data_IF_315451203747
#
_entry.id   IF_315451203747
#
_cell.length_a   1.000
_cell.length_b   1.000
_cell.length_c   1.000
_cell.angle_alpha   90.00
_cell.angle_beta   90.00
_cell.angle_gamma   90.00
#
_symmetry.space_group_name_H-M   'P 1'
#
loop_
_entity.id
_entity.type
_entity.pdbx_description
1 polymer ?
#
# COMPACT_ATOMS: atom_id res chain seq x y z
N UNK A 1 12.29 -0.21 -11.25
CA UNK A 1 13.60 -0.01 -11.23
C UNK A 1 13.57 1.41 -10.95
N UNK A 2 14.25 2.19 -10.70
CA UNK A 2 15.06 3.85 -10.35
C UNK A 2 14.33 4.82 -11.56
N UNK A 3 14.77 4.21 -12.74
CA UNK A 3 14.37 4.76 -14.03
C UNK A 3 12.88 4.87 -14.01
N UNK A 4 11.67 4.05 -13.57
CA UNK A 4 11.19 4.29 -13.29
C UNK A 4 9.90 5.22 -12.77
N UNK A 5 10.70 5.80 -11.38
CA UNK A 5 10.27 6.79 -10.39
C UNK A 5 11.26 7.66 -10.42
N UNK A 6 11.66 7.90 -11.71
CA UNK A 6 11.91 9.63 -12.51
C UNK A 6 11.03 9.66 -13.44
N UNK A 7 10.45 8.71 -13.75
CA UNK A 7 9.43 9.73 -14.81
C UNK A 7 7.81 9.73 -14.01
N UNK A 8 7.40 8.97 -13.06
CA UNK A 8 6.67 9.46 -11.83
C UNK A 8 6.62 10.85 -11.15
N UNK A 9 5.74 11.76 -11.25
CA UNK A 9 5.56 12.87 -10.25
C UNK A 9 4.25 12.39 -9.67
N UNK A 10 4.53 12.60 -8.24
CA UNK A 10 3.56 12.27 -6.90
C UNK A 10 2.27 13.33 -7.30
N UNK A 11 0.84 12.45 -7.67
CA UNK A 11 0.30 13.27 -7.85
C UNK A 11 -0.57 14.30 -6.80
N UNK A 12 -0.33 14.06 -5.50
CA UNK A 12 -0.43 15.43 -4.51
C UNK A 12 0.51 16.68 -4.70
N UNK A 13 1.88 16.28 -5.51
CA UNK A 13 2.53 17.05 -5.94
C UNK A 13 1.96 18.26 -7.02
N UNK A 14 1.11 17.33 -8.04
CA UNK A 14 0.58 18.32 -9.18
C UNK A 14 -0.25 19.55 -9.27
N UNK A 15 -0.08 20.57 -8.41
CA UNK A 15 -0.83 22.08 -7.93
C UNK A 15 -1.58 21.95 -9.35
N UNK A 16 -1.20 22.35 -10.88
CA UNK A 16 -2.08 22.67 -11.56
C UNK A 16 -3.05 21.62 -12.19
N UNK A 17 -2.99 20.26 -11.65
CA UNK A 17 -3.92 19.29 -11.89
C UNK A 17 -5.22 19.43 -10.83
N UNK A 18 -4.90 19.75 -9.82
CA UNK A 18 -5.56 19.69 -8.45
C UNK A 18 -6.36 21.35 -8.21
N UNK A 19 -5.75 22.26 -8.68
CA UNK A 19 -6.67 23.31 -9.37
C UNK A 19 -7.16 22.93 -10.29
N UNK A 20 -7.06 22.05 -11.38
CA UNK A 20 -8.28 22.44 -12.88
C UNK A 20 -9.29 21.50 -12.27
N UNK A 21 -9.06 20.17 -11.30
CA UNK A 21 -10.01 19.08 -10.78
C UNK A 21 -10.94 19.64 -9.81
N UNK A 22 -10.40 20.41 -9.02
CA UNK A 22 -10.83 20.93 -7.60
C UNK A 22 -11.84 21.97 -7.77
N UNK A 23 -10.93 23.16 -8.80
CA UNK A 23 -11.47 24.53 -8.47
C UNK A 23 -10.49 25.54 -7.69
N UNK A 24 -10.10 24.74 -7.17
CA UNK A 24 -8.59 25.13 -5.91
C UNK A 24 -7.63 24.94 -5.64
N UNK A 25 -6.37 25.96 -5.66
CA UNK A 25 -5.27 26.01 -5.30
C UNK A 25 -4.84 25.02 -4.57
N UNK A 26 -3.63 24.58 -4.54
CA UNK A 26 -3.22 23.49 -2.88
C UNK A 26 -2.73 24.20 -2.25
N UNK A 27 -2.85 23.74 -0.83
CA UNK A 27 -2.86 24.78 0.70
C UNK A 27 -3.85 26.28 0.83
N UNK A 28 -4.91 26.53 0.01
CA UNK A 28 -5.78 27.17 0.67
C UNK A 28 -6.63 26.67 1.75
N UNK A 29 -6.76 27.81 2.24
CA UNK A 29 -7.57 27.41 3.56
C UNK A 29 -9.15 28.04 3.67
N UNK A 30 -10.08 27.37 3.51
CA UNK A 30 -11.62 28.14 3.89
C UNK A 30 -11.91 28.54 2.32
N UNK A 31 -11.67 27.61 1.10
CA UNK A 31 -12.53 28.25 -0.12
C UNK A 31 -13.52 27.11 -0.55
N UNK A 32 -14.29 27.40 -0.98
CA UNK A 32 -14.62 26.71 -2.30
C UNK A 32 -14.46 26.04 -2.85
N UNK A 33 -14.36 24.34 -3.24
CA UNK A 33 -13.89 23.44 -3.72
C UNK A 33 -14.39 22.26 -4.28
N UNK A 34 -14.33 21.25 -5.52
CA UNK A 34 -15.05 20.27 -5.64
C UNK A 34 -14.99 19.10 -4.67
N UNK A 35 -15.62 18.53 -3.69
CA UNK A 35 -15.41 17.43 -2.97
C UNK A 35 -15.16 15.83 -3.77
N UNK A 36 -15.72 15.91 -4.81
CA UNK A 36 -15.84 14.46 -5.72
C UNK A 36 -15.34 15.20 -7.60
N UNK A 37 -13.86 15.77 -7.50
CA UNK A 37 -13.30 15.81 -8.72
C UNK A 37 -13.25 14.60 -9.88
N UNK A 38 -13.32 15.25 -10.74
CA UNK A 38 -13.07 13.98 -11.83
C UNK A 38 -11.88 13.73 -12.08
N UNK A 39 -12.07 11.88 -11.89
CA UNK A 39 -10.59 11.34 -11.80
C UNK A 39 -10.17 10.28 -12.95
N UNK A 40 -11.23 9.75 -13.60
CA UNK A 40 -11.56 9.01 -14.33
C UNK A 40 -10.17 8.95 -15.35
N UNK A 41 -9.64 9.74 -15.86
CA UNK A 41 -8.45 9.55 -16.69
C UNK A 41 -7.16 10.12 -15.83
N UNK A 42 -6.88 10.15 -14.76
CA UNK A 42 -5.82 9.49 -14.47
C UNK A 42 -4.70 8.85 -14.29
N UNK A 43 -5.46 7.75 -13.82
CA UNK A 43 -4.85 6.47 -14.16
C UNK A 43 -3.99 6.22 -15.53
N UNK A 44 -4.83 6.68 -16.59
CA UNK A 44 -4.19 6.02 -17.77
C UNK A 44 -3.35 7.39 -18.10
N UNK A 45 -3.46 8.69 -17.45
CA UNK A 45 -2.61 9.64 -18.53
C UNK A 45 -1.34 9.72 -16.99
N UNK A 46 -1.32 10.16 -15.84
CA UNK A 46 -0.34 9.75 -15.19
C UNK A 46 0.68 8.70 -14.50
N UNK A 47 0.13 7.73 -14.70
CA UNK A 47 0.81 5.92 -14.64
C UNK A 47 2.09 5.67 -15.33
N UNK A 48 2.77 4.87 -14.99
CA UNK A 48 3.92 4.35 -15.79
C UNK A 48 3.62 2.92 -16.17
N UNK A 49 3.09 2.20 -17.41
CA UNK A 49 2.58 0.96 -17.43
C UNK A 49 4.71 0.29 -17.32
N UNK A 50 4.45 -0.95 -17.11
CA UNK A 50 5.76 -1.84 -17.07
C UNK A 50 5.44 -3.69 -16.67
N UNK A 51 5.57 -4.05 -18.38
CA UNK A 51 5.28 -5.27 -17.76
C UNK A 51 3.86 -5.86 -17.73
N UNK A 52 2.54 -5.14 -18.06
CA UNK A 52 1.49 -5.37 -17.58
C UNK A 52 0.92 -4.84 -16.12
N UNK A 53 2.44 -4.23 -15.39
CA UNK A 53 1.83 -3.42 -13.59
C UNK A 53 1.84 -1.94 -14.30
N UNK A 54 0.79 -1.49 -13.91
CA UNK A 54 0.72 0.41 -13.67
C UNK A 54 0.61 0.54 -12.36
N UNK A 55 2.26 1.58 -12.39
CA UNK A 55 2.36 2.21 -11.34
C UNK A 55 2.00 3.69 -11.85
N UNK A 56 1.21 4.28 -10.12
CA UNK A 56 0.70 5.10 -9.86
C UNK A 56 1.45 5.39 -8.74
N UNK A 57 2.13 6.84 -9.02
CA UNK A 57 2.27 7.41 -7.33
C UNK A 57 1.59 8.71 -6.96
N UNK A 58 1.06 8.07 -5.75
CA UNK A 58 0.05 8.83 -5.17
C UNK A 58 0.68 10.45 -4.34
N UNK A 59 1.60 10.26 -3.68
CA UNK A 59 2.31 11.38 -3.28
C UNK A 59 1.63 11.41 -1.40
N UNK A 60 2.14 12.28 -0.55
CA UNK A 60 1.77 12.27 0.63
C UNK A 60 1.04 13.63 0.93
N UNK A 61 -0.44 13.92 1.73
CA UNK A 61 -0.50 14.87 2.00
C UNK A 61 -0.12 14.84 2.76
N UNK A 62 0.50 16.20 3.59
CA UNK A 62 0.55 16.60 5.40
C UNK A 62 -0.72 17.09 5.68
N UNK A 63 -1.46 16.20 6.32
CA UNK A 63 -2.85 16.74 7.10
C UNK A 63 -2.19 17.63 7.96
N UNK A 64 -2.07 18.41 7.79
CA UNK A 64 -1.62 19.58 9.03
C UNK A 64 -3.01 19.59 10.20
N UNK A 65 -2.88 19.29 10.93
CA UNK A 65 -3.79 19.41 12.17
C UNK A 65 -5.09 19.47 11.82
N UNK A 66 -5.48 17.98 12.42
CA UNK A 66 -7.51 17.59 12.98
C UNK A 66 -8.35 18.54 11.60
N UNK A 67 -8.50 17.94 10.48
CA UNK A 67 -9.69 18.02 9.52
C UNK A 67 -9.83 18.93 9.10
N UNK A 68 -8.83 19.28 8.29
CA UNK A 68 -8.82 19.96 7.43
C UNK A 68 -9.09 18.88 5.75
N UNK A 69 -10.00 19.75 5.55
CA UNK A 69 -10.60 19.17 3.96
C UNK A 69 -10.04 19.76 2.69
N UNK A 70 -8.92 19.68 2.43
CA UNK A 70 -8.21 20.33 1.58
C UNK A 70 -8.55 19.68 0.10
N UNK A 71 -8.29 20.53 -0.82
CA UNK A 71 -8.25 20.04 -2.65
C UNK A 71 -7.61 18.80 -2.82
N UNK A 72 -6.40 18.94 -2.23
CA UNK A 72 -5.55 17.68 -2.46
C UNK A 72 -6.20 16.26 -2.06
N UNK A 73 -6.33 16.52 -0.57
CA UNK A 73 -7.19 15.17 0.08
C UNK A 73 -8.60 15.03 -0.90
N UNK A 74 -9.06 15.47 -1.13
CA UNK A 74 -10.52 15.40 -1.67
C UNK A 74 -9.88 14.55 -3.26
N UNK A 75 -9.37 15.06 -3.80
CA UNK A 75 -8.79 14.41 -5.27
C UNK A 75 -8.41 13.07 -4.92
N UNK A 76 -7.13 13.26 -4.05
CA UNK A 76 -6.77 11.63 -3.68
C UNK A 76 -7.61 10.80 -3.11
N UNK A 77 -8.67 11.39 -2.40
CA UNK A 77 -9.39 10.22 -1.79
C UNK A 77 -10.66 9.63 -2.91
N UNK A 78 -10.91 10.91 -3.86
CA UNK A 78 -11.65 10.70 -4.86
C UNK A 78 -11.18 9.23 -5.96
N UNK A 79 -9.78 9.80 -6.46
CA UNK A 79 -8.95 9.22 -7.05
C UNK A 79 -8.58 7.56 -6.54
N UNK A 80 -8.30 7.36 -5.11
CA UNK A 80 -8.44 6.31 -4.69
C UNK A 80 -9.47 4.96 -4.70
N UNK A 81 -10.86 5.96 -4.18
CA UNK A 81 -11.82 5.10 -4.43
C UNK A 81 -12.56 5.02 -6.01
N UNK A 82 -11.92 5.96 -6.89
CA UNK A 82 -12.32 5.30 -8.16
C UNK A 82 -11.06 3.99 -8.30
N UNK A 83 -10.01 4.14 -8.41
CA UNK A 83 -9.36 2.60 -8.51
C UNK A 83 -10.19 1.27 -7.88
N UNK A 84 -10.35 1.37 -6.66
CA UNK A 84 -10.99 0.99 -5.77
C UNK A 84 -12.58 -0.12 -6.35
N UNK A 85 -12.99 0.38 -7.17
CA UNK A 85 -14.71 0.31 -8.04
C UNK A 85 -14.23 -0.33 -9.75
N UNK A 86 -12.74 -0.65 -9.76
CA UNK A 86 -12.61 -1.61 -11.09
C UNK A 86 -12.44 -2.84 -10.40
N UNK A 87 -13.17 -3.60 -10.81
CA UNK A 87 -13.59 -5.19 -10.09
C UNK A 87 -12.90 -6.02 -10.94
N UNK A 88 -12.20 -5.81 -12.05
CA UNK A 88 -11.97 -6.67 -12.85
C UNK A 88 -10.02 -6.25 -12.50
N UNK A 89 -9.53 -5.34 -11.61
CA UNK A 89 -8.28 -5.39 -11.91
C UNK A 89 -7.48 -5.89 -10.47
N UNK A 90 -6.22 -5.69 -9.99
CA UNK A 90 -5.64 -6.39 -8.64
C UNK A 90 -4.88 -4.84 -8.23
N UNK A 91 -5.90 -4.24 -7.44
CA UNK A 91 -5.14 -2.57 -6.88
C UNK A 91 -3.99 -3.77 -5.62
N UNK A 92 -2.99 -3.31 -5.19
CA UNK A 92 -1.80 -2.88 -4.34
C UNK A 92 -1.50 -1.87 -4.03
N UNK A 93 -2.21 -1.41 -2.70
CA UNK A 93 -1.70 0.00 -2.01
C UNK A 93 -0.10 -0.09 -1.31
N UNK A 94 0.53 0.02 -1.75
CA UNK A 94 2.33 0.29 -1.06
C UNK A 94 2.06 1.01 -0.01
N UNK A 95 2.07 1.04 1.34
CA UNK A 95 1.69 1.91 2.44
C UNK A 95 2.77 1.72 3.32
N UNK A 96 2.71 3.25 3.83
CA UNK A 96 4.05 3.18 5.53
C UNK A 96 3.12 2.12 6.35
N UNK A 97 3.97 1.34 7.48
CA UNK A 97 3.44 0.73 8.17
C UNK A 97 2.03 2.01 9.35
N UNK A 98 0.63 1.45 9.18
CA UNK A 98 -0.12 1.81 9.56
C UNK A 98 -1.23 2.34 9.01
N UNK A 99 -2.35 2.34 9.38
CA UNK A 99 -3.87 2.85 8.71
C UNK A 99 -4.29 4.56 8.91
N UNK A 100 -3.40 4.79 9.03
CA UNK A 100 -3.89 6.24 9.28
C UNK A 100 -4.40 7.12 7.62
N UNK A 101 -4.14 6.45 6.69
CA UNK A 101 -4.23 7.11 5.10
C UNK A 101 -5.88 5.77 4.97
N UNK A 102 -5.60 5.34 5.67
CA UNK A 102 -7.24 4.81 5.05
C UNK A 102 -8.50 5.40 6.10
N UNK A 103 -9.50 5.78 5.43
CA UNK A 103 -10.56 5.99 6.16
C UNK A 103 -11.46 5.26 6.09
N UNK A 104 -12.60 5.29 7.06
CA UNK A 104 -13.93 4.20 7.15
C UNK A 104 -14.24 4.26 5.58
N UNK A 105 -14.66 5.10 4.94
CA UNK A 105 -15.23 5.00 3.74
C UNK A 105 -14.55 4.42 2.46
N UNK A 106 -13.32 4.20 2.64
CA UNK A 106 -12.28 3.48 1.73
C UNK A 106 -11.99 1.93 2.42
N UNK A 107 -12.33 1.37 3.26
CA UNK A 107 -11.99 0.22 3.97
C UNK A 107 -12.98 -0.77 3.51
N UNK A 108 -14.30 -0.39 3.47
CA UNK A 108 -15.58 -1.41 2.66
C UNK A 108 -15.09 -1.48 1.30
N UNK A 109 -14.15 -1.23 0.57
CA UNK A 109 -13.26 -1.75 -0.38
C UNK A 109 -12.01 -2.51 -0.89
N UNK A 110 -11.32 -2.72 0.28
CA UNK A 110 -9.82 -3.23 0.81
C UNK A 110 -10.81 -4.81 1.41
N UNK A 111 -10.30 -5.43 0.21
CA UNK A 111 -10.68 -7.24 0.60
C UNK A 111 -9.36 -7.34 1.18
N UNK A 112 -8.56 -7.10 1.61
CA UNK A 112 -7.76 -7.57 2.42
C UNK A 112 -6.39 -6.40 2.93
N UNK A 113 -5.64 -6.79 4.21
CA UNK A 113 -4.41 -6.18 4.38
C UNK A 113 -3.32 -7.02 4.67
N UNK A 114 -2.14 -6.53 4.29
CA UNK A 114 -1.09 -7.13 4.68
C UNK A 114 -0.21 -7.00 5.12
N UNK A 115 0.20 -7.35 6.60
CA UNK A 115 1.19 -6.62 7.43
C UNK A 115 2.70 -7.72 7.54
N UNK A 116 3.81 -6.83 7.10
CA UNK A 116 4.75 -7.22 6.78
C UNK A 116 5.69 -7.31 8.00
N UNK A 117 6.32 -8.27 8.50
CA UNK A 117 6.45 -8.52 10.10
C UNK A 117 8.00 -9.23 9.68
N UNK A 118 9.30 -8.48 10.24
CA UNK A 118 10.04 -9.29 10.89
C UNK A 118 9.95 -10.26 12.44
N UNK A 119 10.87 -11.16 11.96
CA UNK A 119 11.00 -12.08 13.35
C UNK A 119 11.49 -11.44 14.95
N UNK A 120 10.90 -10.37 15.35
CA UNK A 120 11.11 -9.90 16.58
C UNK A 120 9.86 -9.33 17.28
N UNK A 121 10.00 -9.09 18.50
CA UNK A 121 8.14 -8.79 19.39
C UNK A 121 7.90 -7.41 19.25
N UNK A 122 9.60 -6.14 18.49
CA UNK A 122 9.05 -4.85 18.42
C UNK A 122 8.01 -5.14 17.07
N UNK A 123 8.55 -5.35 15.91
CA UNK A 123 7.63 -5.83 14.59
C UNK A 123 6.17 -6.63 14.78
N UNK A 124 5.74 -7.52 15.67
CA UNK A 124 4.77 -7.91 16.02
C UNK A 124 3.87 -7.04 17.09
N UNK A 125 4.61 -6.26 17.57
CA UNK A 125 3.67 -5.28 18.66
C UNK A 125 3.32 -4.57 17.62
N UNK A 126 3.66 -3.85 17.01
CA UNK A 126 3.49 -2.63 15.77
C UNK A 126 2.26 -3.75 14.48
N UNK A 127 2.50 -4.79 14.69
CA UNK A 127 1.35 -5.40 14.11
C UNK A 127 0.55 -5.67 14.50
N UNK A 128 0.31 -5.48 16.19
CA UNK A 128 -0.74 -5.84 17.21
C UNK A 128 -1.86 -4.17 17.22
N UNK A 129 -0.77 -3.32 17.21
CA UNK A 129 -1.40 -2.09 17.23
C UNK A 129 -2.19 -1.50 15.96
N UNK A 130 -1.94 -2.42 14.87
CA UNK A 130 -2.30 -1.77 13.15
C UNK A 130 -3.40 -2.56 13.23
N UNK A 131 -3.17 -4.14 13.80
CA UNK A 131 -4.55 -4.66 14.20
C UNK A 131 -5.65 -3.96 14.83
N UNK A 132 -5.63 -3.28 16.22
CA UNK A 132 -6.17 -2.60 16.55
C UNK A 132 -6.99 -1.49 15.91
N UNK A 133 -5.89 -0.60 15.15
CA UNK A 133 -6.21 0.79 14.56
C UNK A 133 -7.56 0.11 13.16
N UNK A 134 -6.74 -1.24 12.26
CA UNK A 134 -7.84 -1.55 11.82
C UNK A 134 -8.98 -1.57 12.27
N UNK A 135 -9.08 -2.49 13.31
CA UNK A 135 -10.43 -2.95 13.78
C UNK A 135 -11.45 -1.86 13.75
N UNK A 136 -10.98 -0.74 14.62
CA UNK A 136 -11.51 0.54 14.90
C UNK A 136 -11.81 1.24 13.06
N UNK A 137 -11.46 1.18 12.71
CA UNK A 137 -11.89 1.51 10.91
C UNK A 137 -12.78 0.47 10.22
N UNK A 138 -13.35 -0.40 10.84
CA UNK A 138 -13.81 -1.51 10.32
C UNK A 138 -13.39 -2.64 9.52
N UNK A 139 -11.79 -3.00 9.21
CA UNK A 139 -11.12 -3.61 8.34
C UNK A 139 -10.77 -5.31 8.98
N UNK A 140 -11.65 -6.09 8.81
CA UNK A 140 -11.48 -7.22 8.84
C UNK A 140 -10.73 -8.32 8.83
N UNK A 141 -9.91 -7.92 7.38
CA UNK A 141 -9.02 -9.08 6.79
C UNK A 141 -7.97 -8.25 7.14
N UNK A 142 -7.42 -9.04 8.09
CA UNK A 142 -6.21 -8.80 8.23
C UNK A 142 -4.89 -9.82 8.59
N UNK A 143 -4.13 -9.77 7.70
CA UNK A 143 -3.40 -10.89 7.53
C UNK A 143 -1.62 -10.90 8.14
N UNK A 144 -0.89 -11.42 8.14
CA UNK A 144 0.82 -11.42 8.56
C UNK A 144 1.70 -11.97 7.22
N UNK A 145 2.30 -11.76 7.12
CA UNK A 145 3.56 -12.37 5.96
C UNK A 145 5.19 -11.81 6.81
N UNK A 146 5.49 -13.10 7.49
CA UNK A 146 6.61 -12.99 7.83
C UNK A 146 7.86 -12.46 6.53
N UNK A 147 9.15 -11.37 6.73
CA UNK A 147 10.16 -11.24 6.25
C UNK A 147 11.32 -11.27 6.69
N UNK A 148 12.04 -11.67 6.25
CA UNK A 148 13.52 -12.15 6.22
C UNK A 148 13.59 -13.14 7.17
N UNK A 149 13.41 -14.09 7.11
CA UNK A 149 12.89 -15.33 7.74
C UNK A 149 13.98 -16.15 7.65
N UNK A 150 15.06 -16.24 8.41
CA UNK A 150 16.40 -16.94 8.51
C UNK A 150 16.73 -18.38 8.46
N UNK A 151 15.66 -19.14 9.68
CA UNK A 151 15.47 -20.35 10.01
C UNK A 151 13.70 -20.63 10.21
N UNK A 152 13.87 -21.85 11.29
CA UNK A 152 12.69 -22.45 11.47
C UNK A 152 12.51 -22.01 12.53
N UNK A 153 13.96 -21.58 13.63
CA UNK A 153 13.45 -21.25 14.91
C UNK A 153 12.52 -19.50 14.98
N UNK A 154 13.23 -18.87 13.99
CA UNK A 154 12.49 -17.59 13.48
C UNK A 154 11.14 -17.45 12.90
N UNK A 155 10.64 -19.14 12.01
CA UNK A 155 9.39 -18.60 11.66
C UNK A 155 8.17 -19.26 12.68
N UNK A 156 8.87 -20.32 13.54
CA UNK A 156 8.14 -20.51 14.81
C UNK A 156 8.15 -19.67 15.76
N UNK A 157 8.89 -18.91 15.86
CA UNK A 157 8.73 -18.00 16.34
C UNK A 157 7.77 -16.63 16.18
N UNK A 158 7.98 -16.77 14.92
CA UNK A 158 6.38 -15.84 14.28
C UNK A 158 5.54 -16.43 14.49
N UNK A 159 5.11 -18.39 14.53
CA UNK A 159 4.17 -18.61 14.40
C UNK A 159 2.89 -18.49 15.71
N UNK A 160 4.29 -18.96 16.48
CA UNK A 160 3.84 -18.68 18.08
C UNK A 160 3.31 -17.61 18.73
N UNK A 161 3.67 -16.26 18.39
CA UNK A 161 3.90 -15.16 18.35
C UNK A 161 2.56 -14.74 17.76
N UNK A 162 2.22 -14.95 16.94
CA UNK A 162 1.33 -14.11 16.08
C UNK A 162 -0.26 -14.76 16.09
N UNK A 163 -0.56 -15.18 16.68
CA UNK A 163 -1.74 -16.80 17.66
C UNK A 163 -3.14 -15.20 16.91
N UNK A 164 -2.89 -14.09 17.19
CA UNK A 164 -4.26 -13.37 16.89
C UNK A 164 -4.48 -12.86 15.81
N UNK A 165 -3.64 -13.41 14.81
CA UNK A 165 -3.40 -12.39 13.53
C UNK A 165 -3.32 -13.70 12.45
N UNK A 166 -3.82 -13.90 11.40
CA UNK A 166 -3.49 -14.76 10.75
C UNK A 166 -2.06 -14.98 10.20
N UNK A 167 -1.21 -15.91 10.21
CA UNK A 167 0.19 -15.65 9.57
C UNK A 167 0.12 -16.55 8.30
N UNK A 168 0.18 -15.85 7.21
CA UNK A 168 0.06 -16.54 5.75
C UNK A 168 1.13 -17.27 4.84
N UNK A 169 2.28 -16.58 5.64
CA UNK A 169 3.62 -17.14 4.77
C UNK A 169 4.73 -16.41 5.05
N UNK A 170 6.24 -16.88 4.60
CA UNK A 170 6.83 -16.28 4.87
C UNK A 170 8.14 -16.07 3.46
N UNK A 171 8.69 -14.86 3.66
CA UNK A 171 10.01 -14.70 2.34
C UNK A 171 11.06 -14.61 3.43
N UNK A 172 12.21 -14.92 2.77
CA UNK A 172 13.37 -15.73 3.43
C UNK A 172 14.40 -14.84 3.68
N UNK A 173 14.86 -14.60 4.19
CA UNK A 173 16.40 -13.62 4.29
C UNK A 173 17.37 -14.21 2.97
N UNK A 174 17.45 -13.51 2.37
CA UNK A 174 18.17 -14.00 0.88
C UNK A 174 19.23 -12.76 0.25
N UNK A 175 20.66 -13.20 0.34
CA UNK A 175 21.64 -12.44 0.27
C UNK A 175 21.40 -11.71 -0.97
N UNK A 176 20.76 -12.43 -2.18
CA UNK A 176 20.58 -11.79 -3.56
C UNK A 176 19.95 -11.01 -3.40
N UNK A 177 18.68 -10.88 -2.61
CA UNK A 177 18.04 -9.59 -2.20
C UNK A 177 18.74 -8.58 -2.36
N UNK A 178 19.74 -8.26 -1.29
CA UNK A 178 20.70 -6.76 -0.97
C UNK A 178 21.42 -7.08 -2.98
N UNK A 179 21.81 -8.27 -3.46
CA UNK A 179 22.18 -7.97 -4.14
C UNK A 179 21.04 -7.59 -6.20
N UNK A 180 20.13 -7.65 -5.96
CA UNK A 180 18.92 -7.38 -6.62
C UNK A 180 19.51 -6.09 -6.65
N UNK A 181 18.59 -5.21 -5.67
CA UNK A 181 18.70 -4.05 -5.00
C UNK A 181 19.62 -3.03 -5.80
N UNK A 182 21.14 -3.63 -5.09
CA UNK A 182 22.23 -2.80 -5.71
C UNK A 182 22.44 -2.65 -6.96
N UNK A 183 21.72 -3.72 -7.81
CA UNK A 183 22.06 -3.79 -9.66
C UNK A 183 20.65 -3.13 -10.15
N UNK A 184 20.15 -2.81 -9.28
CA UNK A 184 18.74 -1.81 -9.79
C UNK A 184 17.46 -3.02 -10.44
N UNK A 185 17.85 -4.72 -10.64
CA UNK A 185 16.86 -5.58 -11.05
C UNK A 185 15.65 -5.79 -10.03
N UNK A 186 14.63 -6.20 -10.77
CA UNK A 186 13.50 -6.83 -9.87
C UNK A 186 13.87 -8.33 -9.06
N UNK A 187 13.74 -8.03 -7.78
CA UNK A 187 13.88 -8.92 -6.78
C UNK A 187 13.31 -10.41 -7.40
N UNK A 188 11.99 -10.32 -7.37
CA UNK A 188 10.84 -11.27 -8.13
C UNK A 188 12.03 -11.95 -9.51
N UNK A 189 12.29 -11.48 -10.34
CA UNK A 189 13.20 -12.08 -11.40
C UNK A 189 14.63 -12.53 -11.21
N UNK A 190 15.17 -12.19 -9.84
CA UNK A 190 16.80 -12.48 -9.71
C UNK A 190 16.49 -13.64 -8.43
N UNK A 191 15.66 -13.70 -7.62
CA UNK A 191 15.94 -14.55 -6.48
C UNK A 191 14.08 -15.20 -6.59
N UNK A 192 14.92 -16.43 -6.62
CA UNK A 192 14.13 -17.71 -6.97
C UNK A 192 13.13 -17.95 -5.47
N UNK A 193 14.11 -18.09 -4.39
CA UNK A 193 13.40 -18.53 -2.98
C UNK A 193 12.54 -17.43 -2.73
N UNK A 194 12.60 -16.11 -3.51
CA UNK A 194 11.41 -15.23 -2.64
C UNK A 194 10.21 -15.33 -3.60
N UNK A 195 10.61 -15.77 -4.61
CA UNK A 195 9.39 -15.68 -6.04
C UNK A 195 8.57 -17.08 -5.75
N UNK A 196 9.19 -18.16 -4.53
CA UNK A 196 8.47 -19.24 -4.71
C UNK A 196 7.57 -19.22 -3.41
N UNK A 197 8.11 -18.03 -2.41
CA UNK A 197 7.97 -17.90 -0.98
C UNK A 197 6.55 -16.96 -1.24
N UNK A 198 6.38 -15.72 -2.58
CA UNK A 198 5.28 -15.02 -2.80
C UNK A 198 4.48 -15.60 -3.59
N UNK A 199 4.48 -16.50 -4.44
CA UNK A 199 3.52 -17.37 -5.13
C UNK A 199 3.11 -18.41 -3.87
N UNK A 200 3.45 -18.83 -3.19
CA UNK A 200 2.77 -19.29 -1.65
C UNK A 200 1.89 -18.94 -0.80
N UNK A 201 2.59 -17.23 -0.56
CA UNK A 201 1.05 -16.34 -0.15
C UNK A 201 0.03 -15.59 -0.86
N UNK A 202 0.69 -15.72 -2.12
CA UNK A 202 -0.72 -15.47 -3.05
C UNK A 202 -1.71 -16.46 -3.08
N UNK A 203 -1.18 -18.27 -3.11
CA UNK A 203 -2.32 -18.79 -3.01
C UNK A 203 -3.03 -18.91 -2.10
N UNK A 204 -2.53 -19.08 -1.32
CA UNK A 204 -3.21 -18.52 0.79
C UNK A 204 -4.12 -17.49 0.80
N UNK A 205 -3.77 -16.47 0.09
CA UNK A 205 -4.48 -15.43 0.24
C UNK A 205 -5.82 -15.85 -0.38
N UNK A 206 -5.72 -16.31 -1.76
CA UNK A 206 -6.78 -16.46 -2.30
C UNK A 206 -7.90 -17.74 -2.09
N UNK A 207 -7.06 -18.35 -1.25
CA UNK A 207 -8.26 -19.14 -0.71
C UNK A 207 -9.00 -18.92 0.70
N UNK A 208 -8.30 -17.61 1.23
CA UNK A 208 -9.16 -16.74 1.92
C UNK A 208 -9.93 -15.73 1.85
N UNK A 209 -9.76 -15.06 0.55
CA UNK A 209 -10.59 -14.21 0.09
C UNK A 209 -11.93 -14.80 -1.08
#
# INVERSE_FOLDING_TARGET
PEELREELKPIAEMDALIEERTGAKPGTVGGFFTLNPRVDDIPERFSVLHRGVRLLEMGSVELGGSGCICPEAAMLKTLFTHLLFRKDDILLLDMYAGVEHLGRATVDFVDAMLVVVEATRRSLGTAKQIKKLANDIGLQRLYLVGNKVRNEDEAKFLEVESKDIPLIGFLPADLKVQEADRLGIPVYDHVESVKVATHHVIRVLNELT
#
